data_IF_020797529074
#
_entry.id   IF_020797529074
#
_cell.length_a   1.000
_cell.length_b   1.000
_cell.length_c   1.000
_cell.angle_alpha   90.00
_cell.angle_beta   90.00
_cell.angle_gamma   90.00
#
_symmetry.space_group_name_H-M   'P 1'
#
loop_
_entity.id
_entity.type
_entity.pdbx_description
1 polymer ?
#
# COMPACT_ATOMS: atom_id res chain seq x y z
N UNK A 1 -17.12 -32.84 -28.60
CA UNK A 1 -16.60 -31.87 -29.01
C UNK A 1 -15.35 -32.23 -27.33
N UNK A 2 -14.25 -32.01 -27.40
CA UNK A 2 -13.57 -31.75 -26.46
C UNK A 2 -13.06 -30.50 -25.86
N UNK A 3 -13.81 -30.08 -24.95
CA UNK A 3 -13.11 -29.01 -23.69
C UNK A 3 -11.73 -29.11 -23.61
N UNK A 4 -11.13 -28.16 -24.49
CA UNK A 4 -9.72 -28.00 -24.13
C UNK A 4 -9.60 -27.24 -22.95
N UNK A 5 -8.80 -28.11 -21.78
CA UNK A 5 -8.57 -27.69 -20.50
C UNK A 5 -7.32 -26.69 -20.98
N UNK A 6 -7.18 -25.50 -20.91
CA UNK A 6 -5.90 -24.97 -20.94
C UNK A 6 -4.39 -24.91 -20.48
N UNK A 7 -3.67 -24.81 -21.05
CA UNK A 7 -2.29 -25.49 -20.24
C UNK A 7 -2.25 -24.20 -19.10
N UNK A 8 -1.47 -24.35 -17.86
CA UNK A 8 -1.09 -22.66 -17.38
C UNK A 8 0.12 -22.52 -17.64
N UNK A 9 1.27 -22.55 -18.73
CA UNK A 9 2.07 -22.49 -19.18
C UNK A 9 2.92 -21.67 -20.14
N UNK A 10 1.75 -20.67 -20.31
CA UNK A 10 2.05 -20.12 -21.94
C UNK A 10 1.90 -18.88 -21.42
N UNK A 11 3.18 -18.03 -20.93
CA UNK A 11 3.10 -16.72 -20.26
C UNK A 11 3.36 -15.70 -21.71
N UNK A 12 3.47 -16.46 -22.43
CA UNK A 12 3.16 -15.08 -23.87
C UNK A 12 1.81 -14.49 -24.80
N UNK A 13 1.33 -14.37 -24.01
CA UNK A 13 -0.03 -14.38 -24.35
C UNK A 13 -0.72 -13.27 -23.36
N UNK A 14 -1.18 -11.61 -24.23
CA UNK A 14 -1.27 -10.74 -22.74
C UNK A 14 -3.09 -11.14 -22.43
N UNK A 15 -3.76 -12.03 -23.32
CA UNK A 15 -5.20 -12.31 -22.83
C UNK A 15 -4.68 -13.36 -20.77
N UNK A 16 -3.31 -13.51 -21.09
CA UNK A 16 -3.14 -14.27 -19.55
C UNK A 16 -2.47 -13.23 -19.08
N UNK A 17 -1.70 -12.23 -19.34
CA UNK A 17 -1.44 -11.25 -18.24
C UNK A 17 -2.07 -10.25 -17.06
N UNK A 18 -3.09 -10.65 -17.02
CA UNK A 18 -4.22 -10.53 -15.94
C UNK A 18 -4.53 -11.52 -15.41
N UNK A 19 -4.25 -12.57 -14.48
CA UNK A 19 -4.88 -13.44 -13.19
C UNK A 19 -5.48 -12.66 -12.24
N UNK A 20 -6.40 -12.98 -11.81
CA UNK A 20 -7.04 -12.73 -10.42
C UNK A 20 -6.69 -13.83 -9.58
N UNK A 21 -5.29 -13.20 -8.92
CA UNK A 21 -3.90 -13.79 -7.58
C UNK A 21 -5.15 -13.65 -6.58
N UNK A 22 -4.76 -15.37 -5.79
CA UNK A 22 -5.01 -15.02 -4.25
C UNK A 22 -4.08 -14.61 -3.55
N UNK A 23 -2.92 -13.99 -4.59
CA UNK A 23 -1.57 -13.59 -3.77
C UNK A 23 -1.79 -11.95 -2.89
N UNK A 24 -1.46 -11.68 -2.25
CA UNK A 24 -1.95 -10.28 -0.95
C UNK A 24 -0.60 -9.61 -1.43
N UNK A 25 -0.67 -8.63 -2.04
CA UNK A 25 0.36 -7.35 -2.45
C UNK A 25 0.85 -6.99 -0.99
N UNK A 26 2.11 -7.18 -0.66
CA UNK A 26 2.69 -6.76 0.55
C UNK A 26 3.52 -5.64 0.57
N UNK A 27 3.18 -4.80 1.84
CA UNK A 27 3.48 -3.35 2.30
C UNK A 27 4.83 -3.07 2.17
N UNK A 28 4.98 -2.18 1.43
CA UNK A 28 6.49 -1.13 1.18
C UNK A 28 7.15 -0.11 2.24
N UNK A 29 8.16 0.00 2.43
CA UNK A 29 8.69 1.01 2.92
C UNK A 29 9.12 2.31 2.42
N UNK A 30 9.25 2.11 0.98
CA UNK A 30 9.28 2.59 -0.04
C UNK A 30 8.68 2.92 -1.50
N UNK A 31 8.43 3.85 -1.93
CA UNK A 31 7.26 3.89 -3.36
C UNK A 31 8.02 3.17 -4.41
N UNK A 32 9.59 3.10 -4.37
CA UNK A 32 10.38 2.33 -5.19
C UNK A 32 10.11 0.61 -5.52
N UNK A 33 9.98 0.21 -4.10
CA UNK A 33 9.59 -1.32 -3.78
C UNK A 33 8.36 -1.70 -3.93
N UNK A 34 7.62 -0.96 -4.94
CA UNK A 34 6.29 -0.82 -5.28
C UNK A 34 6.37 -1.10 -6.84
N UNK A 35 7.62 -0.46 -7.65
CA UNK A 35 7.62 -0.50 -8.87
C UNK A 35 8.01 -1.73 -9.64
N UNK A 36 7.60 -2.40 -10.58
CA UNK A 36 8.08 -3.79 -11.34
C UNK A 36 8.34 -3.60 -12.42
N UNK A 37 9.32 -3.28 -13.05
CA UNK A 37 10.03 -3.41 -14.19
C UNK A 37 10.07 -4.39 -15.16
N UNK A 38 9.03 -4.66 -16.31
CA UNK A 38 8.97 -5.65 -17.27
C UNK A 38 10.11 -5.49 -18.16
N UNK A 39 10.81 -6.41 -18.78
CA UNK A 39 11.21 -5.94 -19.80
C UNK A 39 10.77 -7.45 -21.07
N UNK A 40 11.28 -6.52 -22.19
CA UNK A 40 10.21 -7.20 -23.52
C UNK A 40 11.71 -7.12 -24.56
N UNK A 41 11.62 -8.18 -25.14
CA UNK A 41 12.37 -8.25 -26.81
C UNK A 41 11.27 -8.00 -27.37
N UNK A 42 11.31 -7.09 -28.02
CA UNK A 42 10.19 -6.34 -29.10
C UNK A 42 11.25 -7.35 -30.83
N UNK A 43 10.49 -8.52 -31.69
CA UNK A 43 10.99 -8.99 -32.55
C UNK A 43 10.75 -7.46 -33.52
N UNK A 44 11.47 -6.63 -34.15
CA UNK A 44 11.16 -5.22 -35.20
C UNK A 44 10.33 -5.51 -36.71
N UNK A 45 10.26 -6.92 -37.53
CA UNK A 45 9.44 -7.58 -38.15
C UNK A 45 8.19 -7.66 -38.14
N UNK A 46 7.78 -8.49 -36.83
CA UNK A 46 6.49 -8.48 -36.77
C UNK A 46 6.10 -8.21 -35.36
N UNK A 47 6.55 -7.37 -34.99
CA UNK A 47 6.26 -6.13 -33.62
C UNK A 47 5.99 -7.60 -32.49
N UNK A 48 6.02 -8.31 -32.62
CA UNK A 48 5.87 -9.55 -31.39
C UNK A 48 6.63 -9.31 -30.51
N UNK A 49 6.12 -8.90 -29.01
CA UNK A 49 6.72 -8.73 -27.93
C UNK A 49 7.07 -9.91 -26.66
N UNK A 50 8.06 -10.28 -26.78
CA UNK A 50 8.64 -12.02 -25.94
C UNK A 50 8.64 -11.29 -24.48
N UNK A 51 7.96 -11.94 -23.65
CA UNK A 51 8.78 -11.22 -22.33
C UNK A 51 10.09 -11.95 -21.54
N UNK A 52 10.78 -11.43 -21.39
CA UNK A 52 12.17 -11.76 -20.81
C UNK A 52 12.00 -11.58 -18.99
N UNK A 53 11.82 -10.88 -18.43
CA UNK A 53 12.21 -10.63 -16.87
C UNK A 53 11.37 -9.38 -16.10
N UNK A 54 10.98 -9.58 -15.43
CA UNK A 54 10.49 -8.75 -14.14
C UNK A 54 11.54 -8.28 -12.99
N UNK A 55 11.96 -7.30 -12.76
CA UNK A 55 12.94 -6.92 -11.73
C UNK A 55 12.39 -6.09 -11.05
N UNK A 56 12.84 -6.37 -9.83
CA UNK A 56 11.83 -5.98 -8.41
C UNK A 56 13.12 -5.34 -7.72
N UNK A 57 13.25 -4.37 -7.24
CA UNK A 57 13.81 -3.75 -6.22
C UNK A 57 13.56 -4.34 -4.96
N UNK A 58 14.65 -4.94 -4.36
CA UNK A 58 14.92 -5.30 -2.95
C UNK A 58 14.85 -4.30 -1.94
N UNK A 59 14.00 -4.44 -1.08
CA UNK A 59 13.76 -3.72 0.17
C UNK A 59 15.07 -3.40 0.86
N UNK A 60 15.02 -2.37 1.73
CA UNK A 60 16.02 -2.45 2.81
C UNK A 60 15.67 -3.32 4.01
N UNK A 61 17.12 -4.08 3.99
CA UNK A 61 16.48 -5.12 5.08
C UNK A 61 15.63 -5.06 6.41
N UNK A 62 15.53 -6.08 7.36
CA UNK A 62 14.73 -5.91 8.13
C UNK A 62 15.64 -5.14 9.13
N UNK A 63 16.50 -5.17 9.36
CA UNK A 63 17.52 -4.33 10.29
C UNK A 63 17.46 -2.75 10.05
N UNK A 64 17.58 -2.34 8.98
CA UNK A 64 17.30 -0.73 9.22
C UNK A 64 16.10 -0.03 9.21
N UNK A 65 15.27 -1.08 8.08
CA UNK A 65 13.84 -0.05 7.80
C UNK A 65 12.93 -0.48 9.73
N UNK A 66 13.21 -2.09 9.63
CA UNK A 66 12.48 -2.33 11.24
C UNK A 66 12.91 -1.43 12.59
N UNK A 67 14.76 -1.34 12.40
CA UNK A 67 14.98 -0.53 13.79
C UNK A 67 14.36 1.08 13.88
N UNK A 68 14.07 2.03 12.23
CA UNK A 68 13.50 2.72 12.12
C UNK A 68 12.54 3.19 13.21
N UNK A 69 11.39 1.86 12.84
CA UNK A 69 10.20 1.81 13.10
C UNK A 69 9.90 1.61 14.51
N UNK A 70 10.83 -0.08 14.59
CA UNK A 70 10.83 -0.40 16.37
C UNK A 70 11.30 0.54 17.07
N UNK A 71 11.86 1.46 17.18
CA UNK A 71 12.73 2.44 17.82
C UNK A 71 11.69 3.87 17.98
N UNK A 72 11.09 4.34 17.46
CA UNK A 72 10.33 4.74 17.46
C UNK A 72 9.06 4.55 18.05
N UNK A 73 8.54 3.11 17.73
CA UNK A 73 7.01 2.83 17.70
C UNK A 73 6.97 1.54 19.01
N UNK A 74 7.72 0.45 17.91
CA UNK A 74 7.50 -0.89 19.41
C UNK A 74 8.27 -0.62 21.20
N UNK A 75 9.50 0.47 20.97
CA UNK A 75 9.58 0.83 22.72
C UNK A 75 8.80 1.43 23.37
N UNK A 76 7.93 2.03 22.67
CA UNK A 76 6.78 2.88 23.89
C UNK A 76 5.25 2.36 23.58
N UNK A 77 5.26 2.10 22.43
CA UNK A 77 3.66 1.84 21.99
C UNK A 77 3.07 0.33 22.37
N UNK A 78 3.87 -0.39 22.40
CA UNK A 78 3.65 -1.80 22.61
C UNK A 78 2.90 -2.36 21.32
N UNK A 79 1.58 -2.86 21.57
CA UNK A 79 0.80 -3.91 20.94
C UNK A 79 -0.55 -3.04 20.77
N UNK A 80 -0.62 -1.33 21.32
CA UNK A 80 -1.95 -0.84 21.11
C UNK A 80 -1.88 0.10 20.25
N UNK A 81 -2.00 0.50 18.75
CA UNK A 81 -2.38 0.93 18.09
C UNK A 81 -3.14 1.64 17.21
N UNK A 82 -3.46 3.19 17.83
CA UNK A 82 -4.66 4.01 17.78
C UNK A 82 -4.06 4.66 16.02
N UNK A 83 -5.35 4.07 15.35
CA UNK A 83 -4.76 4.34 13.75
C UNK A 83 -6.42 5.80 13.24
N UNK A 84 -6.07 6.55 12.71
CA UNK A 84 -6.79 7.40 12.43
C UNK A 84 -6.65 7.56 10.47
N UNK A 85 -7.64 7.08 10.11
CA UNK A 85 -7.82 7.10 8.78
C UNK A 85 -8.27 8.42 8.19
N UNK A 86 -7.47 9.41 6.92
CA UNK A 86 -7.55 10.50 6.66
C UNK A 86 -7.65 10.28 5.27
N UNK A 87 -9.31 10.65 4.61
CA UNK A 87 -9.62 10.86 3.21
C UNK A 87 -8.87 12.25 3.27
N UNK A 88 -7.86 12.08 2.30
CA UNK A 88 -7.13 13.30 0.96
C UNK A 88 -7.78 13.37 0.02
N UNK A 89 -9.04 12.91 -0.37
CA UNK A 89 -9.12 12.70 -1.76
C UNK A 89 -9.50 11.77 -2.80
N UNK A 90 -10.30 10.88 -1.97
CA UNK A 90 -10.03 9.12 -2.22
C UNK A 90 -11.91 8.95 -2.70
N UNK A 91 -11.70 8.03 -3.73
CA UNK A 91 -13.52 7.71 -4.39
C UNK A 91 -13.98 7.03 -3.60
N UNK A 92 -13.91 6.68 -2.20
CA UNK A 92 -14.14 5.74 -0.89
C UNK A 92 -13.51 4.57 -1.12
N UNK A 93 -13.17 3.87 -2.36
CA UNK A 93 -12.95 2.55 -2.41
C UNK A 93 -12.05 2.26 -1.87
N UNK A 94 -10.96 2.64 -0.81
CA UNK A 94 -10.31 2.35 -0.20
C UNK A 94 -10.69 2.19 1.23
N UNK A 95 -11.38 3.75 1.75
CA UNK A 95 -12.66 3.47 2.83
C UNK A 95 -13.20 2.28 2.81
N UNK A 96 -13.78 1.81 1.85
CA UNK A 96 -14.62 0.44 2.80
C UNK A 96 -14.23 -0.55 2.36
N UNK A 97 -12.66 -0.78 2.13
CA UNK A 97 -11.67 -2.10 2.64
C UNK A 97 -11.32 -1.81 4.08
N UNK A 98 -10.84 -0.68 4.29
CA UNK A 98 -10.61 -0.13 5.56
C UNK A 98 -12.01 -0.69 6.52
N UNK A 99 -13.15 0.01 6.31
CA UNK A 99 -14.07 -0.56 7.22
C UNK A 99 -14.28 -1.91 6.92
N UNK A 100 -14.31 -2.50 5.94
CA UNK A 100 -14.39 -3.69 6.19
C UNK A 100 -13.03 -4.56 6.92
N UNK A 101 -12.02 -4.20 7.33
CA UNK A 101 -10.84 -4.78 8.34
C UNK A 101 -11.61 -4.99 9.43
N UNK A 102 -12.85 -3.93 10.03
CA UNK A 102 -13.24 -4.23 11.12
C UNK A 102 -14.23 -5.39 12.01
N UNK A 103 -14.66 -5.72 10.50
CA UNK A 103 -15.68 -7.05 10.32
C UNK A 103 -15.04 -8.28 11.52
N UNK A 104 -16.37 -8.89 11.58
CA UNK A 104 -15.43 -9.98 12.25
C UNK A 104 -14.52 -11.48 11.43
N UNK A 105 -14.59 -10.90 10.19
CA UNK A 105 -14.25 -11.83 9.55
C UNK A 105 -12.41 -11.68 9.40
N UNK A 106 -12.40 -10.11 9.83
CA UNK A 106 -10.58 -9.65 9.58
C UNK A 106 -10.00 -9.38 11.38
N UNK A 107 -11.24 -8.52 12.20
CA UNK A 107 -10.72 -8.16 13.15
C UNK A 107 -9.98 -7.89 13.82
N UNK A 108 -9.70 -6.49 13.08
CA UNK A 108 -8.60 -5.59 13.19
C UNK A 108 -8.39 -5.60 14.59
N UNK A 109 -9.31 -5.53 15.77
CA UNK A 109 -9.17 -5.27 16.93
C UNK A 109 -8.51 -6.22 17.49
N UNK A 110 -8.55 -7.71 17.31
CA UNK A 110 -7.09 -8.74 18.06
C UNK A 110 -6.02 -8.24 17.65
N UNK A 111 -6.12 -7.55 17.27
CA UNK A 111 -4.17 -7.50 16.78
C UNK A 111 -3.70 -6.16 17.63
N UNK A 112 -4.82 -5.49 18.81
CA UNK A 112 -4.75 -4.81 19.42
C UNK A 112 -4.69 -2.98 18.44
N UNK A 113 -5.61 -2.67 17.30
CA UNK A 113 -5.28 -1.91 16.08
C UNK A 113 -6.78 -1.01 16.58
N UNK A 114 -6.80 0.09 17.15
CA UNK A 114 -8.35 0.74 17.06
C UNK A 114 -8.26 2.03 16.17
N UNK A 115 -9.36 1.92 15.79
CA UNK A 115 -9.99 3.08 14.50
C UNK A 115 -10.50 4.25 15.39
N UNK A 116 -9.73 5.33 15.84
CA UNK A 116 -10.01 6.44 16.65
C UNK A 116 -10.55 7.75 15.36
N UNK A 117 -11.46 8.40 16.42
CA UNK A 117 -12.23 9.25 15.13
C UNK A 117 -11.12 10.68 15.35
N UNK A 118 -10.21 11.15 16.46
CA UNK A 118 -9.46 12.26 16.79
C UNK A 118 -7.91 12.09 16.15
N UNK A 119 -7.62 12.62 15.57
CA UNK A 119 -5.78 12.40 15.37
C UNK A 119 -5.38 12.67 16.56
N UNK A 120 -6.12 13.85 17.24
CA UNK A 120 -5.19 13.70 18.34
C UNK A 120 -4.97 12.54 19.63
N UNK A 121 -5.37 11.39 19.51
CA UNK A 121 -5.36 10.24 20.20
C UNK A 121 -4.68 9.25 18.91
N UNK A 122 -4.32 9.39 18.09
CA UNK A 122 -3.57 8.61 16.68
C UNK A 122 -2.45 8.65 16.65
N UNK A 123 -1.67 7.03 17.18
CA UNK A 123 -0.47 6.89 17.22
C UNK A 123 0.06 6.68 15.67
N UNK A 124 -1.28 6.48 14.45
CA UNK A 124 -1.01 6.03 13.29
C UNK A 124 -1.61 6.67 12.30
N UNK A 125 -1.40 7.59 11.30
CA UNK A 125 -2.53 8.34 10.07
C UNK A 125 -2.22 7.97 8.74
N UNK A 126 -3.37 6.95 8.92
CA UNK A 126 -4.16 5.69 7.59
C UNK A 126 -4.42 6.88 6.24
N UNK A 127 -3.66 7.15 5.66
CA UNK A 127 -3.57 8.43 4.20
C UNK A 127 -4.41 7.61 3.06
N UNK A 128 -5.42 7.97 2.69
CA UNK A 128 -5.87 7.63 0.99
C UNK A 128 -6.00 8.80 -0.09
N UNK A 129 -6.11 8.28 -0.94
CA UNK A 129 -6.59 8.99 -1.57
C UNK A 129 -5.55 9.71 -2.71
N UNK A 130 -5.19 10.88 -3.96
CA UNK A 130 -3.68 11.50 -4.16
C UNK A 130 -3.93 12.70 -4.17
N UNK A 131 -3.67 13.25 -2.84
CA UNK A 131 -3.81 14.36 -1.95
C UNK A 131 -4.26 15.29 -2.54
N UNK A 132 -5.48 15.59 -2.94
CA UNK A 132 -6.24 16.97 -3.97
C UNK A 132 -5.60 18.24 -3.09
N UNK A 133 -5.73 19.18 -3.92
CA UNK A 133 -5.11 20.42 -3.73
C UNK A 133 -5.83 21.09 -2.36
N UNK A 134 -6.87 20.79 -2.11
CA UNK A 134 -8.32 21.52 -1.29
C UNK A 134 -7.38 20.77 0.08
N UNK A 135 -7.38 19.41 0.29
CA UNK A 135 -7.01 18.62 0.95
C UNK A 135 -5.87 18.37 1.96
N UNK A 136 -4.83 19.08 0.86
CA UNK A 136 -3.19 19.48 1.31
C UNK A 136 -3.20 20.34 2.71
N UNK A 137 -3.83 21.54 2.98
CA UNK A 137 -3.57 22.23 4.45
C UNK A 137 -4.29 21.53 5.66
N UNK A 138 -5.14 20.68 4.75
CA UNK A 138 -6.43 19.71 5.90
C UNK A 138 -5.43 18.17 6.51
N UNK A 139 -4.67 17.53 5.48
CA UNK A 139 -3.85 16.71 6.01
C UNK A 139 -2.61 17.12 7.12
N UNK A 140 -1.73 18.45 6.40
CA UNK A 140 -0.56 18.78 6.61
C UNK A 140 -0.99 19.30 8.17
N UNK A 141 -2.53 19.82 8.74
CA UNK A 141 -2.86 20.31 10.16
C UNK A 141 -3.30 19.31 11.16
N UNK A 142 -3.82 18.07 10.21
CA UNK A 142 -3.58 16.54 11.04
C UNK A 142 -2.64 16.26 10.89
N UNK A 143 -1.92 16.09 10.63
CA UNK A 143 -0.13 15.55 10.81
C UNK A 143 0.24 15.75 11.97
N UNK A 144 0.15 17.73 11.98
CA UNK A 144 0.94 18.54 13.18
C UNK A 144 0.01 18.22 14.29
N UNK A 145 -1.44 17.85 14.19
CA UNK A 145 -2.29 17.76 15.78
C UNK A 145 -2.14 16.06 16.16
N UNK A 146 -0.98 15.04 15.62
CA UNK A 146 -1.09 14.08 16.12
C UNK A 146 0.31 14.13 16.68
N UNK A 147 0.37 13.32 18.10
CA UNK A 147 1.35 13.46 19.13
C UNK A 147 2.22 12.62 18.38
N UNK A 148 3.59 12.46 18.61
CA UNK A 148 4.74 11.84 18.48
C UNK A 148 4.94 10.80 19.51
N UNK A 149 5.08 9.34 19.75
CA UNK A 149 5.67 9.00 18.13
C UNK A 149 4.56 8.84 17.00
N UNK A 150 4.36 9.23 16.01
CA UNK A 150 3.39 9.28 14.92
C UNK A 150 3.87 8.31 13.46
N UNK A 151 2.93 7.44 12.81
CA UNK A 151 3.73 6.86 11.75
C UNK A 151 2.75 7.87 10.67
N UNK A 152 2.88 7.61 9.54
CA UNK A 152 2.35 7.72 8.36
C UNK A 152 2.23 6.50 7.52
N UNK A 153 0.79 5.92 7.11
CA UNK A 153 0.82 4.92 6.27
C UNK A 153 0.23 5.31 4.63
N UNK A 154 0.74 5.45 3.85
CA UNK A 154 -0.48 5.33 2.33
C UNK A 154 -0.98 4.61 1.68
N UNK A 155 -2.18 4.62 1.38
CA UNK A 155 -2.91 3.49 1.42
C UNK A 155 -3.49 3.24 -0.21
N UNK A 156 -3.48 2.72 -1.26
CA UNK A 156 -3.87 2.39 -2.26
C UNK A 156 -3.02 2.95 -3.59
N UNK A 157 -3.26 2.97 -4.72
CA UNK A 157 -2.41 3.23 -5.73
C UNK A 157 -2.37 4.89 -6.03
N UNK A 158 -3.88 5.35 -5.62
CA UNK A 158 -3.60 6.81 -5.28
C UNK A 158 -2.79 7.51 -4.15
N UNK A 159 -2.78 7.02 -2.92
CA UNK A 159 -2.74 7.68 -1.93
C UNK A 159 -0.65 7.10 -2.07
N UNK A 160 0.10 5.90 -2.66
CA UNK A 160 1.11 5.53 -3.02
C UNK A 160 1.79 6.46 -3.81
N UNK A 161 1.46 6.95 -5.37
CA UNK A 161 1.57 7.41 -6.32
C UNK A 161 0.94 8.56 -7.07
N UNK A 162 -0.23 9.05 -6.46
CA UNK A 162 -1.42 9.50 -7.65
C UNK A 162 -2.31 8.73 -7.97
N UNK A 163 -1.83 6.93 -8.81
CA UNK A 163 -2.73 6.76 -9.28
C UNK A 163 -3.16 7.06 -10.80
N UNK A 164 -4.10 6.71 -11.24
CA UNK A 164 -5.18 7.71 -12.26
C UNK A 164 -5.30 8.86 -12.40
N UNK A 165 -4.87 9.95 -11.14
CA UNK A 165 -4.72 11.28 -11.54
C UNK A 165 -3.45 12.07 -11.85
N UNK A 166 -2.49 11.09 -11.60
CA UNK A 166 -1.21 11.67 -11.64
C UNK A 166 -0.81 12.55 -10.63
N UNK A 167 0.62 13.20 -10.88
CA UNK A 167 0.94 13.78 -9.88
C UNK A 167 0.85 15.68 -10.04
N UNK A 168 0.82 16.47 -9.59
CA UNK A 168 1.37 17.99 -9.76
C UNK A 168 -0.01 18.50 -10.67
N UNK A 169 -0.93 17.60 -11.36
CA UNK A 169 -1.99 18.40 -11.72
C UNK A 169 -2.78 19.70 -10.82
N UNK A 170 -4.25 19.79 -12.06
CA UNK A 170 -4.47 21.06 -11.36
C UNK A 170 -5.32 20.64 -10.23
N UNK A 171 -5.89 19.45 -9.96
CA UNK A 171 -7.15 19.08 -8.59
C UNK A 171 -5.80 18.37 -7.81
N UNK A 172 -5.05 17.77 -8.33
CA UNK A 172 -4.29 16.78 -7.14
C UNK A 172 -2.71 17.01 -7.44
N UNK A 173 -2.42 16.94 -5.76
CA UNK A 173 -0.56 16.77 -5.72
C UNK A 173 0.02 15.93 -5.67
N UNK A 174 -0.77 14.65 -6.16
CA UNK A 174 0.05 13.25 -5.91
C UNK A 174 0.01 12.35 -5.05
N UNK A 175 0.99 11.55 -4.79
CA UNK A 175 1.18 10.12 -3.44
C UNK A 175 1.18 11.58 -2.03
N UNK A 176 0.62 10.62 -1.38
CA UNK A 176 0.90 11.43 0.24
C UNK A 176 2.49 12.18 0.94
N UNK A 177 3.51 10.79 0.12
CA UNK A 177 4.90 11.74 -0.21
C UNK A 177 5.18 12.52 -0.37
N UNK A 178 4.49 13.59 -1.40
CA UNK A 178 4.37 14.88 -1.68
C UNK A 178 4.13 15.90 -0.30
N UNK A 179 3.39 14.98 0.31
CA UNK A 179 2.93 16.06 1.54
C UNK A 179 3.07 16.28 2.86
N UNK A 180 3.12 14.22 3.42
CA UNK A 180 3.70 14.02 4.63
C UNK A 180 5.14 13.04 4.27
N UNK A 181 5.91 12.91 5.13
CA UNK A 181 6.86 12.24 5.36
C UNK A 181 6.20 10.20 5.44
N UNK A 182 5.75 9.50 4.39
CA UNK A 182 5.73 8.30 4.33
C UNK A 182 6.43 7.38 4.98
N UNK A 183 5.95 6.20 6.05
CA UNK A 183 6.94 5.42 7.01
C UNK A 183 6.54 4.01 5.68
N UNK A 184 5.25 3.88 5.84
CA UNK A 184 4.73 2.62 4.98
C UNK A 184 3.75 3.09 3.98
N UNK A 185 3.63 1.93 2.62
CA UNK A 185 2.90 1.94 1.45
C UNK A 185 1.98 0.35 1.15
N UNK A 186 0.66 0.55 1.39
CA UNK A 186 -0.25 -0.86 1.16
C UNK A 186 -0.53 -0.30 -0.10
N UNK A 187 0.06 -1.03 -1.34
CA UNK A 187 -0.52 -1.37 -2.59
C UNK A 187 -1.80 -1.51 -2.70
N UNK A 188 -2.21 -1.40 -3.84
CA UNK A 188 -3.55 -1.83 -4.00
C UNK A 188 -4.46 -0.83 -5.17
N UNK A 189 -5.63 -1.04 -5.69
CA UNK A 189 -6.82 -0.07 -6.44
C UNK A 189 -8.48 -0.54 -6.01
N UNK A 190 -8.99 -0.89 -5.31
CA UNK A 190 -8.33 -0.31 -3.70
C UNK A 190 -7.76 -1.62 -3.33
N UNK A 191 -6.49 -1.87 -2.04
CA UNK A 191 -6.20 -2.60 -1.56
C UNK A 191 -7.07 -3.54 -0.56
N UNK A 192 -6.85 -4.94 -0.94
CA UNK A 192 -8.10 -6.28 -0.18
C UNK A 192 -7.77 -5.74 1.27
N UNK A 193 -8.32 -6.22 1.90
CA UNK A 193 -8.03 -6.05 3.70
C UNK A 193 -7.33 -6.80 4.39
N UNK A 194 -6.82 -7.86 3.47
CA UNK A 194 -5.60 -8.44 4.29
C UNK A 194 -4.30 -7.90 3.81
N UNK A 195 -4.25 -7.03 2.16
CA UNK A 195 -3.14 -6.21 2.39
C UNK A 195 -3.23 -5.45 3.34
N UNK A 196 -4.21 -4.43 3.40
CA UNK A 196 -4.08 -3.38 4.87
C UNK A 196 -3.73 -3.68 6.03
N UNK A 197 -4.60 -4.97 6.24
CA UNK A 197 -4.10 -5.79 7.69
C UNK A 197 -2.53 -6.08 8.47
N UNK A 198 -1.88 -6.69 6.68
CA UNK A 198 -0.84 -7.29 6.89
C UNK A 198 0.29 -5.55 6.96
N UNK A 199 -0.37 -4.55 6.23
CA UNK A 199 0.32 -3.11 6.13
C UNK A 199 0.55 -2.27 7.65
N UNK A 200 -0.66 -2.82 8.06
CA UNK A 200 -0.54 -2.58 9.64
C UNK A 200 0.41 -3.22 10.42
N UNK A 201 0.23 -4.43 10.23
CA UNK A 201 1.49 -4.99 11.15
C UNK A 201 2.71 -5.07 10.72
N UNK A 202 2.85 -4.60 9.37
CA UNK A 202 4.51 -3.84 9.20
C UNK A 202 4.56 -2.85 9.76
N UNK A 203 3.54 -1.61 9.90
CA UNK A 203 3.72 -0.56 10.73
C UNK A 203 4.14 -0.63 11.83
N UNK A 204 3.28 -1.94 12.22
CA UNK A 204 3.93 -2.08 14.03
C UNK A 204 4.88 -2.83 13.98
N UNK A 205 5.67 -2.79 13.38
CA UNK A 205 7.08 -3.74 13.57
C UNK A 205 6.80 -5.19 13.91
N UNK A 206 5.73 -5.66 13.63
CA UNK A 206 5.52 -7.29 13.93
C UNK A 206 5.70 -8.08 12.84
N UNK A 207 5.37 -7.42 11.46
CA UNK A 207 5.91 -8.17 10.11
C UNK A 207 6.96 -7.38 9.29
N UNK A 208 8.06 -8.07 8.71
CA UNK A 208 8.86 -7.07 7.28
C UNK A 208 7.57 -6.91 6.24
N UNK A 209 7.91 -5.87 5.65
CA UNK A 209 7.56 -5.51 4.21
C UNK A 209 8.65 -6.29 3.62
N UNK A 210 7.62 -7.95 2.51
CA UNK A 210 8.47 -8.18 1.62
C UNK A 210 8.11 -7.72 0.42
N UNK A 211 8.71 -7.56 -0.99
CA UNK A 211 7.90 -7.81 -2.07
C UNK A 211 7.74 -8.96 -2.81
N UNK A 212 8.07 -9.64 -2.33
CA UNK A 212 7.98 -11.37 -2.75
C UNK A 212 5.99 -11.32 -2.39
N UNK A 213 5.14 -12.14 -3.02
CA UNK A 213 3.94 -12.69 -3.36
C UNK A 213 3.80 -13.22 -1.79
N UNK A 214 2.99 -13.39 -1.00
CA UNK A 214 3.24 -14.35 0.13
C UNK A 214 2.79 -15.39 -0.34
N UNK A 215 2.94 -16.60 -0.85
CA UNK A 215 3.10 -17.91 -0.81
C UNK A 215 2.16 -18.63 0.14
N UNK A 216 1.03 -18.63 -0.77
CA UNK A 216 -0.07 -19.79 -0.45
C UNK A 216 0.46 -21.18 0.53
#
# INVERSE_FOLDING_TARGET
MRAVVPDRRDPGRPEHAVTVSSDVEVAAYTRRQLARTASFDVDPMTGRCTFSRVEVEAGPSLSESAARLRERICGRLGRSLHVRQVDAGSCNGCELEIAATTNPLYDLERFGIHLVASPRHADVLLVTGPVTRNMEIALRRTYEAAPEPRVVVAVGACGSSGGIFGEGTYAAVGGVDRVLPVDVYIPGCPPRPQAILNGLLVAMGVREARVEPLRG
#
